data_IF_448640151446
#
_entry.id   IF_448640151446
#
_cell.length_a   1.000
_cell.length_b   1.000
_cell.length_c   1.000
_cell.angle_alpha   90.00
_cell.angle_beta   90.00
_cell.angle_gamma   90.00
#
_symmetry.space_group_name_H-M   'P 1'
#
loop_
_entity.id
_entity.type
_entity.pdbx_description
1 polymer ?
#
# COMPACT_ATOMS: atom_id res chain seq x y z
N UNK A 1 10.48 -5.44 -14.51
CA UNK A 1 9.24 -4.92 -13.49
C UNK A 1 9.26 -5.91 -11.56
N UNK A 2 11.01 -6.33 -11.43
CA UNK A 2 10.46 -6.92 -9.95
C UNK A 2 10.69 -5.88 -8.72
N UNK A 3 11.51 -5.13 -9.57
CA UNK A 3 11.96 -3.50 -8.10
C UNK A 3 10.61 -2.68 -7.78
N UNK A 4 9.58 -2.72 -8.80
CA UNK A 4 8.43 -2.02 -8.55
C UNK A 4 7.75 -2.43 -7.49
N UNK A 5 7.38 -4.03 -8.11
CA UNK A 5 6.65 -4.75 -6.75
C UNK A 5 7.25 -4.68 -5.64
N UNK A 6 8.40 -4.74 -5.65
CA UNK A 6 8.83 -4.98 -4.41
C UNK A 6 9.10 -3.83 -3.01
N UNK A 7 9.33 -2.48 -4.04
CA UNK A 7 8.87 -1.37 -3.34
C UNK A 7 7.15 -0.93 -2.71
N UNK A 8 6.64 -1.70 -3.50
CA UNK A 8 5.06 -1.80 -3.54
C UNK A 8 5.10 -2.72 -1.98
N UNK A 9 5.45 -3.56 -2.20
CA UNK A 9 5.32 -4.82 -1.17
C UNK A 9 6.22 -4.10 0.29
N UNK A 10 7.48 -3.67 0.08
CA UNK A 10 7.75 -2.61 0.96
C UNK A 10 6.75 -1.53 1.58
N UNK A 11 6.06 -0.75 1.25
CA UNK A 11 5.58 0.43 0.99
C UNK A 11 4.03 -0.02 2.07
N UNK A 12 3.62 -1.60 1.67
CA UNK A 12 2.34 -2.13 1.84
C UNK A 12 2.73 -2.63 3.56
N UNK A 13 3.93 -3.09 3.67
CA UNK A 13 4.82 -3.82 4.98
C UNK A 13 4.66 -2.45 5.82
N UNK A 14 5.01 -1.54 5.73
CA UNK A 14 5.33 0.07 6.09
C UNK A 14 3.99 0.39 7.00
N UNK A 15 2.95 0.37 6.02
CA UNK A 15 1.53 1.28 6.30
C UNK A 15 0.71 -0.06 6.98
N UNK A 16 1.22 -1.04 7.17
CA UNK A 16 1.02 -1.97 7.89
C UNK A 16 0.97 -2.21 9.74
N UNK A 17 2.73 -1.97 9.96
CA UNK A 17 3.09 -1.31 10.77
C UNK A 17 2.58 -0.89 11.65
N UNK A 18 2.06 0.45 10.46
CA UNK A 18 1.90 1.66 11.34
C UNK A 18 0.56 2.08 11.25
N UNK A 19 -0.30 0.76 10.62
CA UNK A 19 -1.60 0.80 11.69
C UNK A 19 -1.93 -0.32 12.90
N UNK A 20 -0.64 -1.33 12.96
CA UNK A 20 -0.90 -1.76 13.87
C UNK A 20 -0.20 -1.15 15.18
N UNK A 21 1.28 -0.13 15.21
CA UNK A 21 1.31 1.09 16.11
C UNK A 21 0.26 1.30 16.35
N UNK A 22 -0.32 2.55 15.28
CA UNK A 22 -2.20 3.06 15.64
C UNK A 22 -2.38 2.41 16.57
N UNK A 23 -3.23 1.31 16.32
CA UNK A 23 -4.22 0.70 17.60
C UNK A 23 -3.21 0.49 19.03
N UNK A 24 -1.91 0.28 18.88
CA UNK A 24 -1.33 0.19 20.14
C UNK A 24 -1.16 1.30 21.03
N UNK A 25 -0.70 2.30 20.32
CA UNK A 25 -1.28 3.69 20.80
C UNK A 25 -2.47 4.48 20.75
N UNK A 26 -3.76 4.08 20.73
CA UNK A 26 -4.65 4.22 20.41
C UNK A 26 -4.97 5.81 20.08
N UNK A 27 -4.39 6.12 18.43
CA UNK A 27 -4.46 7.14 17.77
C UNK A 27 -5.26 6.56 16.68
N UNK A 28 -6.68 7.32 17.02
CA UNK A 28 -7.48 7.42 15.50
C UNK A 28 -6.69 8.43 14.62
N UNK A 29 -6.24 9.25 14.71
CA UNK A 29 -5.63 9.90 13.61
C UNK A 29 -4.53 9.42 12.74
N UNK A 30 -3.75 8.76 13.68
CA UNK A 30 -2.76 7.95 12.91
C UNK A 30 -3.43 6.59 12.24
N UNK A 31 -4.11 6.40 12.77
CA UNK A 31 -4.76 5.53 11.66
C UNK A 31 -5.65 5.60 10.39
N UNK A 32 -6.09 6.61 10.97
CA UNK A 32 -6.83 7.14 9.75
C UNK A 32 -5.82 7.89 8.65
N UNK A 33 -4.61 8.37 8.87
CA UNK A 33 -3.26 8.77 8.18
C UNK A 33 -3.31 7.86 7.42
N UNK A 34 -2.58 6.36 8.26
CA UNK A 34 -2.27 5.27 7.44
C UNK A 34 -3.04 4.47 6.72
N UNK A 35 -4.51 4.17 7.02
CA UNK A 35 -5.81 3.86 5.86
C UNK A 35 -6.06 5.21 4.58
N UNK A 36 -5.44 5.90 4.70
CA UNK A 36 -5.35 7.18 3.77
C UNK A 36 -4.57 6.48 3.06
N UNK A 37 -2.99 6.21 3.31
CA UNK A 37 -1.68 6.16 2.69
C UNK A 37 -2.31 4.48 1.57
N UNK A 38 -2.76 3.41 2.02
CA UNK A 38 -3.43 2.81 1.86
C UNK A 38 -3.84 2.85 0.52
N UNK A 39 -5.09 3.72 0.65
CA UNK A 39 -5.40 4.37 -0.77
C UNK A 39 -4.92 4.87 -1.70
N UNK A 40 -3.83 5.46 -1.60
CA UNK A 40 -2.98 5.98 -2.40
C UNK A 40 -2.20 5.01 -2.62
N UNK A 41 -1.94 3.98 -2.32
CA UNK A 41 -0.83 3.05 -2.70
C UNK A 41 -1.74 2.22 -3.77
N UNK A 42 -2.92 1.64 -3.75
CA UNK A 42 -4.11 0.70 -4.53
C UNK A 42 -3.91 1.52 -6.19
N UNK A 43 -3.49 2.80 -6.09
CA UNK A 43 -3.23 3.66 -7.67
C UNK A 43 -2.54 2.83 -8.40
N UNK A 44 -0.95 2.85 -7.83
CA UNK A 44 -0.09 2.56 -8.39
C UNK A 44 -0.31 0.63 -8.62
N UNK A 45 -0.86 0.18 -7.59
CA UNK A 45 -0.88 -1.39 -7.54
C UNK A 45 -2.34 -1.80 -8.77
N UNK A 46 -3.38 -1.24 -9.01
CA UNK A 46 -4.23 -0.92 -9.83
C UNK A 46 -3.51 -1.03 -11.64
N UNK A 47 -2.80 0.13 -11.42
CA UNK A 47 -2.11 0.42 -13.12
C UNK A 47 -1.35 -0.69 -13.16
N UNK A 48 -0.34 -1.20 -12.43
CA UNK A 48 0.37 -2.68 -12.92
C UNK A 48 -0.52 -3.81 -12.75
N UNK A 49 -1.53 -4.11 -11.95
CA UNK A 49 -2.72 -4.88 -12.47
C UNK A 49 -2.87 -4.67 -14.32
N UNK A 50 -3.47 -3.73 -14.19
CA UNK A 50 -3.88 -3.56 -15.60
C UNK A 50 -2.95 -3.19 -16.77
N UNK A 51 -1.66 -2.78 -16.60
CA UNK A 51 -0.90 -3.17 -17.16
C UNK A 51 -0.22 -4.49 -18.04
N UNK A 52 -0.41 -5.88 -16.70
CA UNK A 52 -0.09 -6.58 -16.81
C UNK A 52 -1.24 -7.63 -17.47
N UNK A 53 -2.43 -7.13 -17.61
CA UNK A 53 -3.52 -7.97 -18.28
C UNK A 53 -3.34 -7.46 -20.00
N UNK A 54 -3.28 -6.11 -19.99
CA UNK A 54 -3.04 -5.35 -21.64
C UNK A 54 -1.66 -6.24 -22.45
N UNK A 55 -0.42 -6.44 -21.61
CA UNK A 55 0.60 -6.93 -22.56
C UNK A 55 0.05 -8.16 -22.34
N UNK A 56 -0.75 -9.27 -21.74
CA UNK A 56 -1.20 -10.61 -21.83
C UNK A 56 -1.82 -11.21 -22.64
N UNK A 57 -2.39 -9.82 -23.13
CA UNK A 57 -3.48 -9.91 -24.43
C UNK A 57 -2.60 -9.72 -25.86
#
# INVERSE_FOLDING_TARGET
MSKVIWTLAVAYGLVGLGLFYSLAVDSSELFLAMTTVIYVLMLPLAYLVYKKRVVSE
#
